data_IF_913422158059
#
_entry.id   IF_913422158059
#
_cell.length_a   1.000
_cell.length_b   1.000
_cell.length_c   1.000
_cell.angle_alpha   90.00
_cell.angle_beta   90.00
_cell.angle_gamma   90.00
#
_symmetry.space_group_name_H-M   'P 1'
#
loop_
_entity.id
_entity.type
_entity.pdbx_description
1 polymer ?
#
# COMPACT_ATOMS: atom_id res chain seq x y z
N UNK A 1 -14.40 -1.68 -20.09
CA UNK A 1 -14.28 -1.13 -19.00
C UNK A 1 -13.33 -2.21 -18.69
N UNK A 2 -12.28 -1.40 -18.85
CA UNK A 2 -10.95 -1.89 -18.45
C UNK A 2 -10.82 -2.01 -16.85
N UNK A 3 -10.98 -2.52 -16.23
CA UNK A 3 -10.53 -2.57 -14.50
C UNK A 3 -8.83 -2.44 -14.55
N UNK A 4 -8.37 -1.91 -13.88
CA UNK A 4 -7.08 -1.32 -14.12
C UNK A 4 -7.08 -2.07 -12.33
N UNK A 5 -6.30 -3.04 -12.15
CA UNK A 5 -6.39 -3.71 -11.14
C UNK A 5 -5.13 -3.34 -10.36
N UNK A 6 -5.13 -1.71 -9.57
CA UNK A 6 -3.88 -1.37 -9.24
C UNK A 6 -3.94 -2.55 -7.72
N UNK A 7 -2.32 -3.00 -7.80
CA UNK A 7 -1.89 -3.37 -6.64
C UNK A 7 -2.41 -3.14 -5.36
N UNK A 8 -2.49 -4.12 -4.55
CA UNK A 8 -2.73 -3.77 -3.01
C UNK A 8 -2.68 -4.30 -2.07
N UNK A 9 -2.84 -4.18 -0.61
CA UNK A 9 -2.00 -4.36 0.09
C UNK A 9 -3.03 -4.17 1.64
N UNK A 10 -2.97 -5.28 2.10
CA UNK A 10 -3.64 -5.23 3.23
C UNK A 10 -2.67 -5.13 4.64
N UNK A 11 -3.02 -4.31 5.48
CA UNK A 11 -2.10 -3.90 6.77
C UNK A 11 -2.93 -3.95 7.74
N UNK A 12 -2.43 -5.07 8.60
CA UNK A 12 -3.02 -5.48 9.85
C UNK A 12 -2.42 -4.78 10.99
N UNK A 13 -3.17 -4.21 11.67
CA UNK A 13 -2.52 -3.04 12.87
C UNK A 13 -2.40 -3.69 14.06
N UNK A 14 -1.53 -3.40 15.19
CA UNK A 14 -1.65 -4.26 16.31
C UNK A 14 -2.89 -4.43 17.46
N UNK A 15 -3.66 -3.67 17.31
CA UNK A 15 -5.26 -3.76 17.61
C UNK A 15 -6.42 -4.37 16.83
N UNK A 16 -5.84 -5.08 15.92
CA UNK A 16 -6.52 -6.08 15.41
C UNK A 16 -7.37 -5.54 13.97
N UNK A 17 -7.18 -4.18 13.82
CA UNK A 17 -7.84 -3.63 12.57
C UNK A 17 -7.10 -3.81 11.40
N UNK A 18 -7.77 -4.33 10.40
CA UNK A 18 -7.24 -4.66 9.03
C UNK A 18 -7.35 -3.54 8.32
N UNK A 19 -6.49 -3.00 7.62
CA UNK A 19 -6.49 -1.80 6.29
C UNK A 19 -6.01 -1.86 4.91
N UNK A 20 -6.85 -1.84 3.97
CA UNK A 20 -6.58 -2.16 2.58
C UNK A 20 -5.76 -0.30 1.65
N UNK A 21 -4.77 -0.62 1.47
CA UNK A 21 -3.99 0.43 0.40
C UNK A 21 -3.41 0.22 -0.76
N UNK A 22 -3.69 1.33 -1.61
CA UNK A 22 -3.38 0.88 -2.97
C UNK A 22 -1.47 1.24 -2.91
N UNK A 23 -1.01 0.33 -3.66
CA UNK A 23 0.40 1.01 -4.11
C UNK A 23 0.47 2.17 -5.24
N UNK A 24 0.67 3.52 -4.51
CA UNK A 24 0.60 4.43 -5.71
C UNK A 24 2.57 4.37 -6.28
N UNK A 25 3.53 3.78 -5.43
CA UNK A 25 4.94 4.12 -6.09
C UNK A 25 6.02 2.60 -5.26
N UNK A 26 6.99 2.17 -5.89
CA UNK A 26 7.83 1.40 -5.95
C UNK A 26 9.11 2.18 -5.63
N UNK A 27 9.92 2.08 -4.28
CA UNK A 27 11.20 2.44 -4.49
C UNK A 27 12.37 1.21 -3.94
N UNK A 28 13.75 1.66 -4.53
CA UNK A 28 14.90 0.59 -4.04
C UNK A 28 16.16 1.37 -3.30
N UNK A 29 16.40 1.68 -1.96
CA UNK A 29 17.13 2.44 -1.49
C UNK A 29 17.82 1.17 -0.37
N UNK A 30 19.36 1.74 -0.74
CA UNK A 30 20.05 0.94 -0.22
C UNK A 30 20.15 -0.58 0.25
N UNK A 31 19.92 -1.43 -1.03
CA UNK A 31 19.69 -2.72 -0.78
C UNK A 31 18.16 -3.27 0.11
N UNK A 32 17.68 -2.27 -0.15
CA UNK A 32 16.10 -2.57 0.51
C UNK A 32 15.08 -1.93 -0.29
N UNK A 33 13.51 -2.47 -0.38
CA UNK A 33 12.84 -1.80 -1.26
C UNK A 33 11.35 -1.51 -0.27
N UNK A 34 11.07 -0.31 -0.74
CA UNK A 34 10.08 0.46 -0.10
C UNK A 34 8.38 0.94 -0.79
N UNK A 35 7.56 0.84 -0.28
CA UNK A 35 6.40 0.90 -1.17
C UNK A 35 6.01 2.03 -0.70
N UNK A 36 5.45 3.19 -1.13
CA UNK A 36 4.32 4.10 -1.34
C UNK A 36 2.80 3.49 -0.89
N UNK A 37 2.24 3.94 -0.11
CA UNK A 37 0.77 3.05 0.10
C UNK A 37 -0.17 4.20 0.44
N UNK A 38 -1.43 3.71 -0.27
CA UNK A 38 -2.55 5.37 -0.29
C UNK A 38 -3.68 4.45 0.12
N UNK A 39 -4.81 4.95 1.19
CA UNK A 39 -5.98 4.33 1.32
C UNK A 39 -7.29 6.35 0.85
N UNK A 40 -8.09 6.08 1.21
CA UNK A 40 -8.92 7.31 1.12
C UNK A 40 -8.81 8.57 2.22
N UNK A 41 -8.11 7.72 3.22
CA UNK A 41 -8.10 8.89 4.31
C UNK A 41 -6.06 8.95 4.89
N UNK A 42 -5.30 8.43 4.22
CA UNK A 42 -3.94 8.21 4.60
C UNK A 42 -3.01 7.67 3.89
N UNK A 43 -1.70 8.14 4.07
CA UNK A 43 -0.75 7.88 2.99
C UNK A 43 0.59 7.36 3.65
N UNK A 44 0.99 6.29 3.61
CA UNK A 44 2.09 5.67 4.02
C UNK A 44 3.26 5.08 3.13
#
# INVERSE_FOLDING_TARGET
MSYYLRDSVTVQKEQGEEVDYFIEALFDVDDESYALIRNDDETL
#
